data_IF_051382112152
#
_entry.id   IF_051382112152
#
_cell.length_a   1.000
_cell.length_b   1.000
_cell.length_c   1.000
_cell.angle_alpha   90.00
_cell.angle_beta   90.00
_cell.angle_gamma   90.00
#
_symmetry.space_group_name_H-M   'P 1'
#
loop_
_entity.id
_entity.type
_entity.pdbx_description
1 polymer ?
#
# COMPACT_ATOMS: atom_id res chain seq x y z
N UNK A 1 -12.21 -30.16 -86.01
CA UNK A 1 -12.50 -29.70 -84.85
C UNK A 1 -12.39 -31.20 -83.88
N UNK A 2 -11.16 -30.96 -83.07
CA UNK A 2 -10.54 -32.24 -82.19
C UNK A 2 -11.17 -31.52 -81.05
N UNK A 3 -12.33 -32.47 -80.24
CA UNK A 3 -12.42 -32.71 -78.83
C UNK A 3 -11.88 -33.78 -78.31
N UNK A 4 -10.95 -33.71 -77.93
CA UNK A 4 -10.06 -34.56 -76.79
C UNK A 4 -10.45 -34.53 -75.32
N UNK A 5 -11.37 -35.26 -75.29
CA UNK A 5 -11.84 -35.75 -73.70
C UNK A 5 -11.32 -36.85 -73.71
N UNK A 6 -10.45 -36.60 -72.80
CA UNK A 6 -9.62 -38.29 -71.94
C UNK A 6 -8.68 -37.48 -70.76
N UNK A 7 -9.17 -37.91 -69.72
CA UNK A 7 -8.52 -38.23 -68.57
C UNK A 7 -7.40 -37.60 -68.74
N UNK A 8 -6.92 -36.96 -67.70
CA UNK A 8 -6.13 -36.32 -66.68
C UNK A 8 -6.63 -36.13 -65.24
N UNK A 9 -6.25 -37.33 -64.58
CA UNK A 9 -6.92 -37.50 -63.04
C UNK A 9 -5.46 -36.62 -62.16
N UNK A 10 -5.85 -36.59 -61.35
CA UNK A 10 -4.87 -37.11 -60.06
C UNK A 10 -4.52 -35.45 -59.39
N UNK A 11 -4.31 -35.53 -57.94
CA UNK A 11 -3.62 -34.74 -57.18
C UNK A 11 -2.56 -33.42 -56.92
N UNK A 12 -3.68 -32.59 -55.87
CA UNK A 12 -2.98 -31.70 -55.51
C UNK A 12 -3.72 -31.18 -54.16
N UNK A 13 -2.81 -32.40 -53.42
CA UNK A 13 -2.97 -32.55 -51.45
C UNK A 13 -1.81 -32.18 -51.65
N UNK A 14 -1.30 -30.29 -51.49
CA UNK A 14 0.32 -30.13 -50.76
C UNK A 14 -0.49 -29.29 -49.33
N UNK A 15 0.16 -29.71 -48.50
CA UNK A 15 -0.16 -29.44 -47.20
C UNK A 15 -0.56 -28.09 -47.32
N UNK A 16 -0.92 -27.72 -46.35
CA UNK A 16 -0.79 -25.68 -46.02
C UNK A 16 -0.40 -25.81 -44.95
N UNK A 17 0.86 -25.03 -44.67
CA UNK A 17 2.05 -25.31 -43.49
C UNK A 17 0.97 -24.00 -42.33
N UNK A 18 1.23 -24.93 -41.10
CA UNK A 18 0.53 -23.51 -40.15
C UNK A 18 1.19 -22.59 -39.99
N UNK A 19 0.76 -21.90 -40.23
CA UNK A 19 0.66 -20.03 -40.28
C UNK A 19 0.28 -19.54 -38.95
N UNK A 20 2.08 -20.22 -38.25
CA UNK A 20 1.91 -19.42 -37.23
C UNK A 20 1.85 -18.02 -36.76
N UNK A 21 0.47 -17.58 -36.10
CA UNK A 21 -0.21 -16.22 -35.73
C UNK A 21 0.88 -16.30 -34.80
N UNK A 22 1.89 -15.29 -35.10
CA UNK A 22 2.62 -14.01 -33.97
C UNK A 22 1.85 -13.33 -33.49
N UNK A 23 2.33 -13.26 -32.06
CA UNK A 23 1.38 -12.76 -31.62
C UNK A 23 1.81 -11.37 -31.62
N UNK A 24 0.81 -10.23 -32.16
CA UNK A 24 1.21 -9.20 -32.42
C UNK A 24 2.32 -8.63 -31.23
N UNK A 25 3.45 -8.15 -31.39
CA UNK A 25 4.38 -7.53 -30.48
C UNK A 25 3.48 -6.25 -30.03
N UNK A 26 2.61 -5.66 -30.79
CA UNK A 26 1.37 -4.52 -30.16
C UNK A 26 0.79 -4.95 -29.22
N UNK A 27 0.42 -5.95 -29.35
CA UNK A 27 -0.73 -6.45 -28.24
C UNK A 27 0.03 -6.35 -26.60
N UNK A 28 1.11 -7.06 -26.25
CA UNK A 28 2.06 -7.45 -25.56
C UNK A 28 2.50 -5.59 -24.95
N UNK A 29 2.54 -4.81 -26.13
CA UNK A 29 2.75 -3.33 -25.12
C UNK A 29 2.24 -2.47 -25.00
N UNK A 30 0.43 -2.64 -24.92
CA UNK A 30 -0.40 -2.08 -24.51
C UNK A 30 -0.96 -2.08 -23.08
N UNK A 31 0.22 -2.71 -22.07
CA UNK A 31 -0.47 -2.61 -20.32
C UNK A 31 0.19 -1.12 -19.93
N UNK A 32 0.70 -0.41 -20.18
CA UNK A 32 1.88 0.90 -19.77
C UNK A 32 1.31 2.16 -20.40
N UNK A 33 0.06 2.35 -20.17
CA UNK A 33 -0.25 3.88 -20.71
C UNK A 33 -1.44 4.57 -19.61
N UNK A 34 -1.30 4.43 -18.60
CA UNK A 34 -1.92 5.44 -17.84
C UNK A 34 -1.41 5.52 -16.64
N UNK A 35 -0.09 5.54 -16.10
CA UNK A 35 0.62 5.95 -15.28
C UNK A 35 -0.07 6.91 -14.56
N UNK A 36 -0.36 8.20 -14.95
CA UNK A 36 -1.39 8.80 -13.73
C UNK A 36 -2.44 8.64 -12.87
N UNK A 37 -2.36 7.60 -13.31
CA UNK A 37 -3.82 7.25 -12.08
C UNK A 37 -3.49 6.69 -10.98
N UNK A 38 -2.40 5.60 -11.33
CA UNK A 38 -1.44 4.71 -10.91
C UNK A 38 -0.91 5.58 -9.86
N UNK A 39 -0.09 6.93 -9.96
CA UNK A 39 0.64 7.21 -9.56
C UNK A 39 -0.28 7.94 -7.93
N UNK A 40 -1.19 8.31 -8.72
CA UNK A 40 -2.58 9.32 -7.31
C UNK A 40 -2.32 7.74 -6.37
N UNK A 41 -3.03 6.36 -7.10
CA UNK A 41 -3.43 5.42 -6.02
C UNK A 41 -1.76 5.30 -5.20
N UNK A 42 -0.97 4.95 -5.45
CA UNK A 42 0.52 4.66 -5.03
C UNK A 42 0.47 5.67 -3.72
N UNK A 43 0.07 6.76 -3.94
CA UNK A 43 0.53 7.82 -2.84
C UNK A 43 -0.60 7.92 -1.73
N UNK A 44 -1.99 7.26 -2.35
CA UNK A 44 -3.06 7.29 -1.29
C UNK A 44 -2.36 5.66 -0.71
N UNK A 45 -1.81 4.78 -1.08
CA UNK A 45 -2.10 3.57 -0.63
C UNK A 45 -1.19 3.82 0.80
N UNK A 46 0.49 4.33 0.21
CA UNK A 46 1.59 5.02 1.43
C UNK A 46 0.62 5.50 2.37
N UNK A 47 0.19 6.32 1.47
CA UNK A 47 -0.90 7.92 2.86
C UNK A 47 -1.31 6.88 4.09
N UNK A 48 -2.04 6.10 3.40
CA UNK A 48 -3.37 5.11 4.25
C UNK A 48 -1.75 3.90 5.19
N UNK A 49 -1.04 3.98 4.52
CA UNK A 49 -0.15 2.85 5.70
C UNK A 49 0.31 3.43 6.64
N UNK A 50 0.82 4.96 6.43
CA UNK A 50 1.72 5.93 7.34
C UNK A 50 0.49 6.29 8.24
N UNK A 51 -0.30 7.26 7.80
CA UNK A 51 -1.71 7.13 8.97
C UNK A 51 -2.28 6.23 9.93
N UNK A 52 -2.38 4.62 9.48
CA UNK A 52 -2.75 3.64 10.03
C UNK A 52 -1.40 3.19 10.93
N UNK A 53 -0.01 3.91 11.01
CA UNK A 53 0.94 3.38 11.99
C UNK A 53 1.18 4.44 13.12
N UNK A 54 0.72 5.83 12.18
CA UNK A 54 0.67 7.04 13.56
C UNK A 54 -0.74 6.93 14.49
N UNK A 55 -1.86 6.21 13.70
CA UNK A 55 -2.88 5.59 14.89
C UNK A 55 -2.53 5.16 16.10
N UNK A 56 -1.87 3.81 15.21
CA UNK A 56 -1.24 2.57 16.57
C UNK A 56 -0.40 3.49 17.55
N UNK A 57 0.76 4.12 17.03
CA UNK A 57 1.22 4.73 18.02
C UNK A 57 0.79 5.70 18.93
N UNK A 58 -0.36 6.44 18.57
CA UNK A 58 -0.98 7.55 19.15
C UNK A 58 -2.09 6.74 19.96
N UNK A 59 -2.31 5.50 19.47
CA UNK A 59 -3.44 4.91 20.74
C UNK A 59 -2.71 4.54 21.54
N UNK A 60 -1.77 4.12 21.85
CA UNK A 60 -0.30 3.24 22.92
C UNK A 60 -0.24 4.85 23.70
N UNK A 61 0.51 5.36 23.05
CA UNK A 61 0.75 6.72 23.45
C UNK A 61 -0.05 7.52 24.43
N UNK A 62 -1.66 7.31 24.26
CA UNK A 62 -2.90 8.20 24.94
C UNK A 62 -3.81 7.70 25.43
N UNK A 63 -3.42 5.91 25.54
CA UNK A 63 -3.89 4.69 26.26
C UNK A 63 -4.61 5.12 27.44
N UNK A 64 -5.60 5.56 27.75
CA UNK A 64 -6.60 5.69 28.86
C UNK A 64 -6.98 4.67 30.11
N UNK A 65 -6.06 3.46 29.75
CA UNK A 65 -7.31 2.37 30.43
C UNK A 65 -6.23 2.76 31.66
N UNK A 66 -7.19 2.27 32.91
CA UNK A 66 -6.61 2.61 34.39
C UNK A 66 -5.27 1.46 34.76
N UNK A 67 -5.28 0.07 33.89
CA UNK A 67 -4.19 -0.44 34.13
C UNK A 67 -2.92 -0.44 33.57
N UNK A 68 -3.32 0.05 32.07
CA UNK A 68 -2.25 0.49 31.52
C UNK A 68 -2.38 2.30 31.02
N UNK A 69 -1.70 2.94 31.87
CA UNK A 69 -1.89 4.21 31.57
C UNK A 69 -1.27 4.61 30.33
N UNK A 70 -1.51 5.16 29.15
CA UNK A 70 -0.49 5.63 28.19
C UNK A 70 0.44 6.45 28.63
N UNK A 71 1.44 6.30 28.07
CA UNK A 71 3.11 7.00 28.00
C UNK A 71 3.01 8.33 28.42
N UNK A 72 1.76 9.16 27.78
CA UNK A 72 1.66 10.56 28.23
C UNK A 72 1.23 10.85 29.51
N UNK A 73 -0.02 10.24 29.83
CA UNK A 73 -0.76 10.33 30.99
C UNK A 73 0.15 10.09 32.02
N UNK A 74 0.88 8.91 32.20
CA UNK A 74 2.13 9.05 33.12
C UNK A 74 2.89 9.73 33.25
N UNK A 75 3.52 9.83 32.32
CA UNK A 75 4.67 10.90 32.80
C UNK A 75 4.03 12.43 33.07
N UNK A 76 3.20 13.00 32.65
CA UNK A 76 2.11 14.08 32.59
C UNK A 76 1.52 13.69 34.49
N UNK A 77 0.95 12.91 34.83
CA UNK A 77 0.83 12.40 36.57
C UNK A 77 2.29 12.90 37.21
N UNK A 78 3.24 12.10 37.05
CA UNK A 78 4.62 11.80 37.87
C UNK A 78 5.46 13.66 37.68
N UNK A 79 5.02 14.58 36.53
CA UNK A 79 5.32 16.11 36.86
C UNK A 79 4.47 16.85 37.77
N UNK A 80 3.09 16.10 37.86
CA UNK A 80 2.21 16.72 38.47
C UNK A 80 2.24 16.79 39.91
N UNK A 81 2.66 15.40 40.38
CA UNK A 81 3.37 15.03 41.37
C UNK A 81 4.65 15.18 41.88
N UNK A 82 5.48 15.44 41.34
CA UNK A 82 6.83 16.43 41.88
C UNK A 82 6.21 17.38 41.77
N UNK A 83 5.65 18.29 41.17
CA UNK A 83 5.48 19.66 41.41
C UNK A 83 4.32 20.11 42.90
N UNK A 84 3.89 18.89 43.37
CA UNK A 84 3.18 19.03 44.14
C UNK A 84 3.56 18.25 45.77
N UNK A 85 4.59 17.69 45.51
CA UNK A 85 5.48 17.11 46.66
C UNK A 85 6.37 18.19 46.64
N UNK A 86 6.85 19.31 46.04
CA UNK A 86 7.36 20.62 45.99
C UNK A 86 6.58 21.24 47.72
N UNK A 87 7.40 21.09 49.18
CA UNK A 87 6.97 22.12 50.34
C UNK A 87 7.23 23.29 50.41
N UNK A 88 6.15 24.31 50.33
CA UNK A 88 6.30 25.52 50.38
C UNK A 88 7.30 26.19 51.60
N UNK A 89 8.09 26.68 51.15
CA UNK A 89 9.17 27.08 52.14
C UNK A 89 8.64 27.60 53.51
N UNK A 90 8.75 26.80 54.44
CA UNK A 90 7.96 27.41 55.82
C UNK A 90 8.54 28.19 56.05
N UNK A 91 7.41 29.41 56.11
CA UNK A 91 7.81 30.75 56.74
C UNK A 91 6.90 30.78 58.23
N UNK A 92 7.33 29.67 58.84
CA UNK A 92 7.54 29.62 60.00
C UNK A 92 9.13 29.79 60.75
N UNK A 93 8.92 31.34 61.30
CA UNK A 93 10.41 31.58 61.98
C UNK A 93 10.88 30.77 63.14
N UNK A 94 12.15 30.41 63.34
CA UNK A 94 12.44 29.38 64.75
C UNK A 94 11.71 30.39 65.88
N UNK A 95 11.04 29.23 66.51
CA UNK A 95 10.19 29.30 67.76
C UNK A 95 11.35 29.76 68.58
N UNK A 96 10.99 31.32 69.61
CA UNK A 96 11.91 31.96 70.29
C UNK A 96 12.97 31.10 71.30
#
# INVERSE_FOLDING_TARGET
>A
SVSLTHLTMRAKRFGQPQRGAKPSMKAALRSSQNSRGQIVVEYVLLLIIAVSVAFLMTSQMVSRSEESPGFVISKWKGLIDAIGADPADDLNPPAP
#
